data_IF_143246327125
#
_entry.id   IF_143246327125
#
_cell.length_a   1.000
_cell.length_b   1.000
_cell.length_c   1.000
_cell.angle_alpha   90.00
_cell.angle_beta   90.00
_cell.angle_gamma   90.00
#
_symmetry.space_group_name_H-M   'P 1'
#
loop_
_entity.id
_entity.type
_entity.pdbx_description
1 polymer ?
#
# COMPACT_ATOMS: atom_id res chain seq x y z
N UNK A 1 31.59 -3.27 37.26
CA UNK A 1 30.55 -3.70 38.35
C UNK A 1 29.76 -4.36 36.86
N UNK A 2 29.08 -5.67 37.21
CA UNK A 2 28.42 -6.92 36.23
C UNK A 2 26.76 -5.75 36.08
N UNK A 3 26.64 -5.81 35.06
CA UNK A 3 25.16 -5.42 34.69
C UNK A 3 23.84 -6.11 35.31
N UNK A 4 24.28 -7.64 36.18
CA UNK A 4 23.44 -8.58 36.38
C UNK A 4 22.80 -7.69 38.11
N UNK A 5 23.34 -6.81 39.02
CA UNK A 5 22.72 -6.13 39.98
C UNK A 5 22.19 -5.09 39.42
N UNK A 6 21.66 -4.60 38.43
CA UNK A 6 20.40 -3.85 37.66
C UNK A 6 19.04 -4.43 37.89
N UNK A 7 19.50 -6.07 37.45
CA UNK A 7 18.06 -6.46 37.23
C UNK A 7 17.48 -7.02 38.62
N UNK A 8 17.85 -7.08 39.83
CA UNK A 8 17.32 -7.12 40.64
C UNK A 8 16.63 -5.64 41.58
N UNK A 9 16.86 -4.89 40.70
CA UNK A 9 16.08 -3.35 41.23
C UNK A 9 15.04 -3.12 40.72
N UNK A 10 14.62 -3.53 39.16
CA UNK A 10 13.25 -3.73 38.75
C UNK A 10 12.20 -5.04 38.58
N UNK A 11 11.76 -5.18 40.01
CA UNK A 11 11.49 -5.90 40.59
C UNK A 11 10.08 -6.05 40.49
N UNK A 12 9.26 -4.36 40.18
CA UNK A 12 7.75 -4.35 40.23
C UNK A 12 7.35 -3.50 38.72
N UNK A 13 7.41 -4.04 37.76
CA UNK A 13 7.31 -3.77 36.20
C UNK A 13 5.74 -2.90 36.46
N UNK A 14 5.11 -3.49 37.05
CA UNK A 14 3.64 -3.57 37.17
C UNK A 14 3.46 -2.09 37.92
N UNK A 15 4.21 -1.71 39.09
CA UNK A 15 4.32 -0.44 39.49
C UNK A 15 4.77 0.78 38.99
N UNK A 16 6.18 0.12 37.95
CA UNK A 16 6.36 1.58 37.19
C UNK A 16 5.64 1.30 36.32
N UNK A 17 5.08 1.15 35.94
CA UNK A 17 3.98 1.33 34.73
C UNK A 17 2.42 1.71 35.13
N UNK A 18 2.02 2.01 36.18
CA UNK A 18 1.21 2.83 36.88
C UNK A 18 1.65 4.15 37.43
N UNK A 19 2.56 4.03 37.80
CA UNK A 19 3.35 5.68 37.84
C UNK A 19 3.25 6.21 36.72
N UNK A 20 3.88 5.86 35.45
CA UNK A 20 4.16 6.15 34.20
C UNK A 20 2.77 6.25 33.42
N UNK A 21 1.90 5.93 34.00
CA UNK A 21 0.69 5.82 32.78
C UNK A 21 1.18 5.00 32.00
N UNK A 22 1.47 4.14 32.20
CA UNK A 22 2.07 3.18 30.72
C UNK A 22 0.94 1.89 31.30
N UNK A 23 0.17 1.56 29.95
CA UNK A 23 -0.48 0.30 30.16
C UNK A 23 0.80 -0.99 29.57
N UNK A 24 0.93 -2.06 30.65
CA UNK A 24 1.28 -3.08 30.23
C UNK A 24 0.27 -3.64 29.30
N UNK A 25 0.10 -3.53 28.56
CA UNK A 25 -0.69 -4.70 27.40
C UNK A 25 0.02 -6.01 28.03
N UNK A 26 -0.82 -7.34 28.22
CA UNK A 26 -0.96 -8.89 28.28
C UNK A 26 0.42 -9.21 26.92
N UNK A 27 0.74 -10.45 27.51
CA UNK A 27 1.52 -10.25 26.11
C UNK A 27 0.69 -10.45 24.47
N UNK A 28 1.72 -9.76 24.15
CA UNK A 28 1.39 -9.10 22.51
C UNK A 28 0.70 -10.76 21.93
N UNK A 29 -0.30 -10.53 21.40
CA UNK A 29 -1.25 -11.06 20.20
C UNK A 29 -0.53 -11.75 19.39
N UNK A 30 0.01 -13.14 18.88
CA UNK A 30 0.77 -13.18 17.89
C UNK A 30 -0.12 -12.54 16.28
N UNK A 31 0.75 -11.78 15.67
CA UNK A 31 -0.16 -11.32 14.22
C UNK A 31 -1.24 -11.76 13.43
N UNK A 32 -1.10 -13.43 14.19
CA UNK A 32 -2.01 -14.21 12.89
C UNK A 32 -3.28 -14.68 14.40
N UNK A 33 -3.06 -14.38 15.36
CA UNK A 33 -4.33 -14.07 16.52
C UNK A 33 -5.34 -12.92 16.23
N UNK A 34 -4.88 -11.68 15.56
CA UNK A 34 -5.74 -11.07 15.74
C UNK A 34 -6.86 -11.13 14.78
N UNK A 35 -8.13 -10.65 15.53
CA UNK A 35 -9.07 -10.74 15.49
C UNK A 35 -9.32 -10.76 13.66
N UNK A 36 -9.33 -9.59 13.16
CA UNK A 36 -9.22 -9.24 11.66
C UNK A 36 -7.92 -10.16 10.89
N UNK A 37 -7.44 -9.81 11.16
CA UNK A 37 -6.62 -11.14 10.45
C UNK A 37 -7.13 -12.74 10.40
N UNK A 38 -7.86 -12.84 11.41
CA UNK A 38 -8.12 -14.49 11.30
C UNK A 38 -9.57 -14.16 10.74
N UNK A 39 -10.20 -13.14 10.52
CA UNK A 39 -10.89 -12.94 9.65
C UNK A 39 -11.34 -13.14 7.95
N UNK A 40 -10.19 -12.21 7.94
CA UNK A 40 -9.38 -11.92 6.49
C UNK A 40 -8.76 -13.97 6.26
N UNK A 41 -8.06 -14.51 7.03
CA UNK A 41 -7.15 -15.80 6.65
C UNK A 41 -8.43 -17.09 7.09
N UNK A 42 -9.77 -16.87 7.09
CA UNK A 42 -10.25 -17.69 7.43
C UNK A 42 -11.20 -18.27 6.36
N UNK A 43 -10.76 -17.21 5.11
CA UNK A 43 -11.09 -18.09 3.68
C UNK A 43 -9.86 -19.00 3.17
N UNK A 44 -9.12 -18.72 3.73
CA UNK A 44 -7.91 -19.67 3.29
C UNK A 44 -7.76 -20.90 3.98
N UNK A 45 -7.18 -22.08 3.22
CA UNK A 45 -7.14 -23.65 3.96
C UNK A 45 -5.68 -24.20 3.48
N UNK A 46 -5.54 -25.16 4.36
CA UNK A 46 -3.96 -25.86 3.89
C UNK A 46 -2.38 -25.26 3.40
N UNK A 47 -1.93 -25.28 2.24
CA UNK A 47 -1.19 -24.68 1.82
C UNK A 47 -1.33 -23.12 1.31
N UNK A 48 -2.66 -22.89 1.12
CA UNK A 48 -2.99 -21.28 0.92
C UNK A 48 -2.68 -20.43 2.31
N UNK A 49 -3.32 -21.04 3.56
CA UNK A 49 -3.00 -20.34 4.78
C UNK A 49 -1.64 -20.79 4.94
N UNK A 50 -0.92 -21.82 4.98
CA UNK A 50 0.50 -21.32 5.01
C UNK A 50 1.20 -20.27 4.53
N UNK A 51 0.97 -20.29 2.32
CA UNK A 51 1.89 -19.21 2.11
C UNK A 51 0.78 -17.80 3.07
N UNK A 52 -0.28 -17.60 2.78
CA UNK A 52 -0.87 -15.76 3.68
C UNK A 52 0.20 -16.09 4.84
N UNK A 53 0.27 -16.78 5.72
CA UNK A 53 0.85 -16.68 6.91
C UNK A 53 2.79 -16.08 6.57
N UNK A 54 3.31 -16.48 5.41
CA UNK A 54 4.46 -16.42 5.05
C UNK A 54 4.74 -15.39 4.74
N UNK A 55 3.54 -14.47 3.95
CA UNK A 55 3.57 -13.37 3.44
C UNK A 55 3.07 -12.47 5.67
N UNK A 56 2.38 -12.73 6.09
CA UNK A 56 1.97 -11.98 6.67
C UNK A 56 3.26 -11.69 7.90
N UNK A 57 4.41 -13.08 7.95
CA UNK A 57 5.23 -12.65 8.34
C UNK A 57 6.73 -12.24 7.62
N UNK A 58 6.76 -11.99 6.63
CA UNK A 58 7.50 -11.44 5.70
C UNK A 58 8.78 -12.17 5.49
N UNK A 59 7.87 -13.92 5.12
CA UNK A 59 9.31 -14.91 5.05
C UNK A 59 9.65 -15.45 3.77
N UNK A 60 10.04 -14.19 3.02
CA UNK A 60 10.50 -14.55 1.72
C UNK A 60 11.08 -15.84 1.24
N UNK A 61 11.76 -16.74 1.87
CA UNK A 61 12.60 -17.80 1.97
C UNK A 61 11.59 -18.67 1.76
N UNK A 62 10.70 -18.76 2.81
CA UNK A 62 9.58 -19.70 3.16
C UNK A 62 8.68 -19.52 1.87
N UNK A 63 7.98 -18.34 1.69
CA UNK A 63 7.09 -17.79 0.98
C UNK A 63 7.29 -18.36 -0.71
N UNK A 64 8.93 -18.43 -0.72
CA UNK A 64 9.52 -19.38 -2.07
C UNK A 64 9.34 -20.67 -2.14
N UNK A 65 9.69 -21.38 -1.45
CA UNK A 65 10.20 -22.23 -0.97
C UNK A 65 8.42 -23.11 -1.00
N UNK A 66 7.21 -22.64 -0.50
CA UNK A 66 6.03 -22.78 -0.65
C UNK A 66 5.17 -22.77 -1.17
N UNK A 67 5.66 -22.19 -2.41
CA UNK A 67 4.43 -21.60 -3.80
C UNK A 67 5.02 -22.56 -4.56
N UNK A 68 6.64 -22.84 -4.24
CA UNK A 68 7.41 -23.89 -5.39
C UNK A 68 6.61 -25.12 -4.94
N UNK A 69 6.66 -25.79 -4.03
CA UNK A 69 6.03 -26.86 -3.36
C UNK A 69 4.44 -27.15 -3.86
N UNK A 70 3.95 -25.85 -3.71
CA UNK A 70 2.48 -25.75 -3.94
C UNK A 70 2.04 -26.02 -5.85
N UNK A 71 2.97 -25.59 -6.56
CA UNK A 71 2.67 -25.52 -7.71
C UNK A 71 2.92 -26.89 -8.19
N UNK A 72 4.38 -27.43 -7.64
CA UNK A 72 4.61 -29.11 -8.17
C UNK A 72 3.20 -30.31 -7.35
N UNK A 73 2.86 -29.42 -6.42
CA UNK A 73 1.46 -30.22 -5.97
C UNK A 73 0.27 -30.05 -6.66
N UNK A 74 0.38 -29.28 -7.84
CA UNK A 74 -0.92 -29.35 -8.36
C UNK A 74 -1.59 -28.46 -8.65
N UNK A 75 -1.47 -27.44 -7.66
CA UNK A 75 -2.14 -26.04 -6.83
C UNK A 75 -2.37 -24.92 -8.37
N UNK A 76 -3.25 -24.12 -8.79
CA UNK A 76 -3.04 -23.34 -9.88
C UNK A 76 -2.47 -21.94 -9.45
N UNK A 77 -1.42 -21.42 -10.09
CA UNK A 77 -0.63 -20.31 -9.65
C UNK A 77 -1.68 -18.84 -9.60
N UNK A 78 -2.30 -18.71 -10.29
CA UNK A 78 -3.21 -17.73 -10.15
C UNK A 78 -4.37 -17.99 -9.29
N UNK A 79 -4.71 -18.92 -8.38
CA UNK A 79 -5.43 -19.17 -7.36
C UNK A 79 -4.55 -18.59 -5.93
N UNK A 80 -3.45 -19.13 -6.61
CA UNK A 80 -1.97 -19.13 -4.92
C UNK A 80 -1.89 -17.65 -5.09
N UNK A 81 -1.36 -17.01 -6.49
CA UNK A 81 -1.88 -15.36 -6.34
C UNK A 81 -2.85 -14.80 -5.11
N UNK A 82 -4.26 -14.87 -5.94
CA UNK A 82 -5.43 -14.39 -5.40
C UNK A 82 -5.81 -14.47 -4.04
N UNK A 83 -5.79 -16.01 -3.83
CA UNK A 83 -6.13 -16.60 -2.67
C UNK A 83 -5.56 -17.31 -1.67
N UNK A 84 -4.09 -16.41 -1.36
CA UNK A 84 -3.35 -16.64 -0.85
C UNK A 84 -2.30 -15.81 -0.41
N UNK A 85 -1.21 -15.80 -1.70
CA UNK A 85 -0.38 -14.42 -1.08
C UNK A 85 -1.16 -12.92 -1.09
N UNK A 86 -1.79 -12.62 -2.10
CA UNK A 86 -2.90 -11.36 -1.53
C UNK A 86 -3.39 -11.23 -0.26
N UNK A 87 -4.28 -12.33 -0.15
CA UNK A 87 -5.02 -13.08 1.30
C UNK A 87 -3.80 -12.60 2.71
N UNK A 88 -2.42 -12.82 2.26
CA UNK A 88 -1.71 -12.54 3.48
C UNK A 88 -1.38 -10.94 3.36
N UNK A 89 -0.98 -9.89 2.36
CA UNK A 89 -0.72 -8.45 2.08
C UNK A 89 -2.53 -8.15 2.83
N UNK A 90 -3.11 -8.69 2.67
CA UNK A 90 -4.65 -7.83 3.06
C UNK A 90 -4.70 -8.00 4.38
N UNK A 91 -3.95 -8.94 5.71
CA UNK A 91 -3.97 -9.19 6.63
C UNK A 91 -3.00 -8.26 6.95
N UNK A 92 -1.47 -7.91 6.65
CA UNK A 92 -0.54 -7.05 6.76
C UNK A 92 -1.07 -5.68 6.78
N UNK A 93 -1.68 -5.07 5.80
CA UNK A 93 -2.17 -4.22 5.51
C UNK A 93 -3.63 -3.87 7.10
N UNK A 94 -4.04 -5.19 6.94
CA UNK A 94 -4.48 -4.33 8.19
C UNK A 94 -4.31 -4.07 9.71
N UNK A 95 -3.11 -4.84 10.42
CA UNK A 95 -2.17 -4.92 11.51
C UNK A 95 -1.40 -3.40 11.24
N UNK A 96 -1.05 -3.00 9.69
CA UNK A 96 -0.37 -1.52 9.94
C UNK A 96 -1.68 -0.48 9.92
N UNK A 97 -2.34 -0.77 9.69
CA UNK A 97 -3.65 0.11 10.08
C UNK A 97 -3.87 0.11 11.15
N UNK A 98 -3.86 -0.58 11.94
CA UNK A 98 -3.92 -0.83 13.52
C UNK A 98 -2.51 -0.15 14.58
N UNK A 99 -1.67 0.38 13.45
CA UNK A 99 -0.58 0.60 14.01
C UNK A 99 0.73 -0.47 14.84
N UNK A 100 0.23 -1.91 14.48
CA UNK A 100 0.68 -3.01 14.83
C UNK A 100 1.76 -3.21 14.16
N UNK A 101 1.50 -3.26 13.01
CA UNK A 101 2.58 -3.30 12.16
C UNK A 101 3.50 -1.85 11.64
N UNK A 102 4.85 -1.76 11.06
CA UNK A 102 4.99 -0.74 10.80
C UNK A 102 5.66 -0.97 9.69
N UNK A 103 6.62 -0.05 8.87
CA UNK A 103 6.94 0.02 7.80
C UNK A 103 7.76 -0.95 7.27
N UNK A 104 9.00 -1.24 7.98
CA UNK A 104 9.62 -2.47 8.01
C UNK A 104 8.72 -3.79 7.81
N UNK A 105 7.75 -4.00 8.37
CA UNK A 105 7.00 -5.51 8.70
C UNK A 105 6.50 -5.52 6.78
N UNK A 106 6.07 -4.29 6.51
CA UNK A 106 5.10 -4.04 5.35
C UNK A 106 5.98 -4.07 4.23
N UNK A 107 7.53 -3.91 4.44
CA UNK A 107 8.37 -3.80 3.19
C UNK A 107 8.33 -5.26 2.94
N UNK A 108 9.10 -6.01 4.01
CA UNK A 108 9.29 -7.59 4.12
C UNK A 108 8.53 -8.72 3.47
N UNK A 109 6.63 -7.93 3.99
CA UNK A 109 5.81 -8.80 3.07
C UNK A 109 5.43 -8.62 1.93
N UNK A 110 6.04 -6.95 1.80
CA UNK A 110 5.74 -6.77 0.10
C UNK A 110 7.30 -7.70 -0.62
N UNK A 111 8.17 -7.81 -0.06
CA UNK A 111 9.33 -8.55 -0.96
C UNK A 111 8.92 -10.06 -0.72
N UNK A 112 7.99 -10.37 -0.24
CA UNK A 112 7.15 -11.92 -0.06
C UNK A 112 6.84 -12.32 -0.76
N UNK A 113 6.16 -11.30 -0.63
CA UNK A 113 4.45 -11.60 -1.69
C UNK A 113 5.05 -11.38 -3.35
N UNK A 114 5.85 -10.50 -3.63
CA UNK A 114 6.19 -10.13 -4.92
C UNK A 114 6.98 -11.30 -5.52
N UNK A 115 8.14 -11.75 -4.75
CA UNK A 115 8.71 -13.01 -4.88
C UNK A 115 7.82 -14.30 -5.23
N UNK A 116 6.92 -14.36 -4.23
CA UNK A 116 6.11 -15.76 -4.48
C UNK A 116 5.20 -15.50 -5.88
N UNK A 117 4.88 -14.11 -6.42
CA UNK A 117 4.12 -14.05 -7.58
C UNK A 117 5.15 -14.07 -8.81
N UNK A 118 6.39 -13.72 -8.58
CA UNK A 118 7.36 -14.03 -10.07
C UNK A 118 7.88 -15.56 -10.00
N UNK A 119 7.14 -16.93 -8.92
CA UNK A 119 7.59 -18.09 -9.20
C UNK A 119 6.34 -18.33 -9.85
N UNK A 120 4.69 -17.86 -9.54
CA UNK A 120 3.67 -18.39 -10.26
C UNK A 120 3.64 -17.84 -11.84
N UNK A 121 3.97 -16.43 -11.85
CA UNK A 121 4.31 -16.25 -13.35
C UNK A 121 5.17 -16.78 -14.37
N UNK A 122 6.04 -17.27 -13.66
CA UNK A 122 7.54 -18.12 -14.32
C UNK A 122 6.81 -19.38 -15.10
N UNK A 123 5.96 -19.63 -13.73
CA UNK A 123 5.27 -21.62 -14.31
C UNK A 123 3.82 -21.33 -15.57
N UNK A 124 3.22 -20.30 -15.24
CA UNK A 124 2.84 -19.48 -16.74
C UNK A 124 2.98 -19.40 -17.74
N UNK A 125 4.19 -19.18 -17.18
CA UNK A 125 4.87 -18.26 -19.09
C UNK A 125 4.49 -17.16 -19.28
N UNK A 126 3.47 -16.31 -18.63
CA UNK A 126 3.27 -14.90 -19.06
C UNK A 126 3.03 -14.33 -17.37
N UNK A 127 2.71 -13.07 -17.26
CA UNK A 127 2.62 -11.83 -16.30
C UNK A 127 1.26 -12.38 -15.84
N UNK A 128 0.62 -12.46 -14.97
CA UNK A 128 -0.36 -12.46 -14.14
C UNK A 128 -1.59 -11.14 -14.41
N UNK A 129 -3.04 -10.65 -14.71
CA UNK A 129 -4.05 -10.31 -15.00
C UNK A 129 -3.68 -9.27 -14.50
N UNK A 130 -3.46 -8.06 -14.09
CA UNK A 130 -3.17 -7.04 -13.19
C UNK A 130 -4.81 -5.94 -13.34
N UNK A 131 -4.93 -5.85 -12.07
CA UNK A 131 -6.15 -5.12 -11.98
C UNK A 131 -6.92 -4.17 -12.81
N UNK A 132 -6.02 -3.56 -12.93
CA UNK A 132 -5.51 -2.19 -13.81
C UNK A 132 -3.96 -1.35 -13.63
N UNK A 133 -4.38 -0.12 -14.54
CA UNK A 133 -2.40 0.25 -14.83
C UNK A 133 -2.80 1.38 -13.89
N UNK A 134 -1.90 2.29 -13.04
CA UNK A 134 -1.53 3.51 -12.09
C UNK A 134 -0.27 3.57 -12.41
N UNK A 135 -0.40 5.41 -13.21
CA UNK A 135 0.60 5.77 -13.00
C UNK A 135 1.50 6.58 -12.03
N UNK A 136 2.47 6.32 -11.99
CA UNK A 136 3.36 6.96 -10.49
C UNK A 136 4.32 8.06 -10.81
N UNK A 137 3.98 9.57 -10.40
CA UNK A 137 5.59 9.96 -10.43
C UNK A 137 5.85 10.51 -9.20
N UNK A 138 6.85 11.42 -8.82
CA UNK A 138 6.94 12.62 -8.22
C UNK A 138 7.19 14.07 -9.33
N UNK A 139 6.58 14.33 -9.12
CA UNK A 139 6.83 15.87 -9.90
C UNK A 139 7.86 16.40 -9.97
N UNK A 140 7.48 17.58 -10.97
CA UNK A 140 8.66 17.69 -11.65
C UNK A 140 8.84 19.10 -10.55
N UNK A 141 10.25 18.88 -10.55
CA UNK A 141 11.46 19.86 -10.06
C UNK A 141 11.41 18.89 -8.27
N UNK A 142 10.77 17.67 -8.45
CA UNK A 142 10.79 17.20 -7.02
C UNK A 142 11.94 15.60 -6.85
N UNK A 143 12.95 15.90 -6.01
CA UNK A 143 13.78 14.41 -6.01
C UNK A 143 13.47 13.37 -5.26
N UNK A 144 12.06 13.36 -4.60
CA UNK A 144 11.76 12.49 -3.27
C UNK A 144 11.20 12.08 -3.76
N UNK A 145 11.71 10.65 -3.90
CA UNK A 145 10.83 9.36 -4.53
C UNK A 145 10.69 8.55 -3.38
N UNK A 146 10.69 8.61 -2.20
CA UNK A 146 10.36 7.26 -1.19
C UNK A 146 8.64 7.08 -0.63
N UNK A 147 8.06 8.36 -0.84
CA UNK A 147 6.51 8.31 -0.89
C UNK A 147 6.05 7.59 -1.86
N UNK A 148 6.46 7.61 -3.07
CA UNK A 148 6.16 7.47 -4.19
C UNK A 148 6.98 5.76 -4.76
N UNK A 149 7.91 5.42 -4.04
CA UNK A 149 8.14 3.94 -4.26
C UNK A 149 7.11 3.29 -3.36
N UNK A 150 6.56 3.73 -2.09
CA UNK A 150 5.64 3.17 -1.48
C UNK A 150 4.48 3.00 -2.22
N UNK A 151 3.78 4.09 -2.35
CA UNK A 151 2.34 3.58 -3.39
C UNK A 151 2.97 2.57 -4.24
N UNK A 152 3.99 2.35 -5.07
CA UNK A 152 4.29 1.60 -6.11
C UNK A 152 4.34 0.23 -5.34
N UNK A 153 4.82 0.33 -4.26
CA UNK A 153 4.84 -1.40 -3.50
C UNK A 153 3.47 -1.60 -3.37
N UNK A 154 2.80 -0.85 -2.41
CA UNK A 154 1.33 -1.41 -2.26
C UNK A 154 0.67 -1.64 -3.46
N UNK A 155 0.55 -1.24 -4.30
CA UNK A 155 -0.37 -0.74 -5.78
C UNK A 155 -0.15 -2.56 -6.28
N UNK A 156 1.42 -2.70 -6.88
CA UNK A 156 2.00 -4.57 -6.63
C UNK A 156 1.23 -5.06 -6.07
N UNK A 157 1.48 -4.80 -4.27
CA UNK A 157 1.26 -5.62 -3.77
C UNK A 157 -0.59 -6.37 -3.36
N UNK A 158 -0.99 -5.41 -4.22
CA UNK A 158 -2.58 -5.19 -4.10
C UNK A 158 -2.97 -5.70 -5.56
N UNK A 159 -2.15 -6.62 -6.96
CA UNK A 159 -2.65 -6.50 -8.26
C UNK A 159 -2.54 -5.70 -9.22
N UNK A 160 -2.01 -4.50 -8.89
CA UNK A 160 -2.40 -2.69 -10.18
C UNK A 160 -0.99 -3.52 -10.92
N UNK A 161 -0.87 -2.90 -11.84
CA UNK A 161 -0.08 -2.81 -12.67
C UNK A 161 1.08 -1.01 -12.52
N UNK A 162 1.55 -0.35 -11.58
CA UNK A 162 2.09 0.56 -11.58
C UNK A 162 3.09 0.87 -12.67
N UNK A 163 2.53 1.88 -13.35
CA UNK A 163 3.69 2.58 -14.47
C UNK A 163 4.54 3.70 -13.46
N UNK A 164 5.94 3.34 -13.44
CA UNK A 164 6.66 4.48 -12.72
C UNK A 164 7.33 4.80 -13.59
N UNK A 165 6.92 6.05 -13.26
CA UNK A 165 7.79 7.49 -14.17
C UNK A 165 9.14 7.83 -13.62
N UNK A 166 9.38 7.48 -12.41
CA UNK A 166 10.46 7.74 -11.62
C UNK A 166 10.16 9.34 -10.81
N UNK A 167 11.24 10.01 -10.39
CA UNK A 167 11.29 11.49 -9.52
C UNK A 167 11.61 12.47 -10.76
N UNK A 168 11.22 13.94 -10.94
CA UNK A 168 11.88 15.12 -11.59
C UNK A 168 10.82 15.06 -13.00
N UNK A 169 9.81 14.16 -12.73
CA UNK A 169 9.28 14.08 -14.07
C UNK A 169 8.19 15.24 -14.82
N UNK A 170 8.79 15.18 -15.82
CA UNK A 170 7.99 16.77 -16.50
C UNK A 170 6.85 16.58 -16.89
N UNK A 171 6.43 17.54 -16.35
CA UNK A 171 4.34 18.24 -16.24
C UNK A 171 3.79 17.18 -17.74
N UNK A 172 4.23 17.45 -18.81
CA UNK A 172 4.24 16.94 -20.30
C UNK A 172 4.61 15.43 -19.98
N UNK A 173 5.36 14.92 -19.82
CA UNK A 173 5.40 13.64 -19.65
C UNK A 173 4.13 12.25 -19.44
N UNK A 174 4.16 13.04 -18.05
CA UNK A 174 3.40 12.92 -16.98
C UNK A 174 1.87 12.66 -17.76
N UNK A 175 1.52 13.85 -18.57
CA UNK A 175 0.44 13.50 -19.30
C UNK A 175 0.76 12.61 -20.52
N UNK A 176 1.85 12.65 -21.04
CA UNK A 176 1.93 11.38 -22.57
C UNK A 176 2.15 10.16 -22.18
N UNK A 177 2.02 9.98 -20.86
CA UNK A 177 1.85 8.00 -19.77
C UNK A 177 0.83 7.98 -19.78
N UNK A 178 -0.26 9.42 -19.74
CA UNK A 178 -2.00 8.83 -19.53
C UNK A 178 -2.24 8.56 -21.10
N UNK A 179 -2.20 9.36 -22.13
CA UNK A 179 -2.18 9.15 -23.24
C UNK A 179 -1.70 7.33 -24.10
N UNK A 180 -0.61 7.40 -23.33
CA UNK A 180 0.42 5.87 -23.88
C UNK A 180 -0.53 4.79 -22.92
N UNK A 181 -0.83 4.79 -21.40
CA UNK A 181 -0.99 3.67 -21.39
C UNK A 181 -2.32 3.81 -20.31
N UNK A 182 -3.24 4.80 -20.81
CA UNK A 182 -4.55 4.63 -20.44
C UNK A 182 -5.03 3.48 -19.22
N UNK A 183 -4.16 4.84 -18.29
CA UNK A 183 -4.43 4.24 -16.56
C UNK A 183 -5.87 4.85 -15.95
N UNK A 184 -6.38 3.77 -15.09
CA UNK A 184 -7.52 3.84 -14.53
C UNK A 184 -7.27 5.31 -13.22
N UNK A 185 -5.99 5.40 -13.07
CA UNK A 185 -5.58 6.50 -12.10
C UNK A 185 -4.33 6.95 -11.93
N UNK A 186 -3.99 7.77 -11.78
CA UNK A 186 -2.62 8.44 -11.64
C UNK A 186 -2.29 8.81 -9.68
N UNK A 187 -1.10 9.10 -9.39
CA UNK A 187 -0.47 9.46 -8.42
C UNK A 187 1.10 10.40 -8.70
N UNK A 188 0.45 11.25 -7.90
CA UNK A 188 1.78 12.73 -7.84
C UNK A 188 2.01 12.52 -6.78
N UNK A 189 3.59 12.73 -6.36
CA UNK A 189 3.77 12.81 -5.12
C UNK A 189 4.68 14.30 -4.99
N UNK A 190 4.94 15.25 -4.05
CA UNK A 190 5.71 16.46 -3.87
C UNK A 190 5.93 16.39 -2.39
N UNK A 191 7.55 16.54 -1.75
CA UNK A 191 7.69 16.83 -0.64
C UNK A 191 8.01 18.28 -0.48
N UNK A 192 7.82 19.30 -1.62
CA UNK A 192 8.46 21.28 -1.31
C UNK A 192 7.02 21.76 -2.12
N UNK A 193 7.05 22.44 -0.79
CA UNK A 193 6.19 23.80 -1.44
C UNK A 193 6.11 24.34 -2.73
N UNK A 194 7.44 24.77 -3.42
CA UNK A 194 7.74 24.75 -4.69
C UNK A 194 7.24 23.95 -5.57
N UNK A 195 7.59 22.43 -5.46
CA UNK A 195 7.15 21.47 -6.48
C UNK A 195 5.44 21.24 -6.38
N UNK A 196 5.03 21.86 -5.63
CA UNK A 196 3.49 21.00 -5.61
C UNK A 196 2.49 21.85 -6.52
N UNK A 197 3.06 23.03 -7.28
CA UNK A 197 2.46 23.71 -8.06
C UNK A 197 1.95 22.81 -9.64
N UNK A 198 2.65 21.97 -9.37
CA UNK A 198 2.90 20.78 -10.66
C UNK A 198 1.55 20.30 -10.63
N UNK A 199 0.78 20.07 -9.53
CA UNK A 199 -0.49 18.88 -10.02
C UNK A 199 -1.12 20.22 -10.73
N UNK A 200 -1.04 21.21 -10.39
CA UNK A 200 -2.32 22.61 -11.20
C UNK A 200 -1.79 22.31 -12.51
N UNK A 201 -0.65 22.62 -12.99
CA UNK A 201 0.01 22.22 -14.25
C UNK A 201 -0.48 21.21 -15.10
N UNK A 202 -0.27 19.76 -14.59
CA UNK A 202 -0.81 18.57 -14.80
C UNK A 202 -2.21 18.45 -15.04
N UNK A 203 -3.26 19.30 -14.22
CA UNK A 203 -4.51 19.13 -14.76
C UNK A 203 -4.88 19.91 -15.69
N UNK A 204 -4.26 20.97 -15.88
CA UNK A 204 -4.62 22.40 -16.73
C UNK A 204 -3.69 21.30 -18.44
N UNK A 205 -2.73 20.39 -18.27
CA UNK A 205 -2.58 19.68 -19.68
C UNK A 205 -3.64 18.81 -19.93
N UNK A 206 -4.11 18.31 -19.24
CA UNK A 206 -5.39 16.80 -18.79
C UNK A 206 -6.43 18.13 -19.90
N UNK A 207 -6.76 18.90 -19.11
CA UNK A 207 -8.25 19.09 -19.67
C UNK A 207 -7.75 19.79 -20.74
N UNK A 208 -6.53 20.50 -21.93
CA UNK A 208 -6.40 20.99 -22.85
C UNK A 208 -6.30 19.59 -23.45
N UNK A 209 -6.00 18.47 -23.41
CA UNK A 209 -6.25 17.34 -24.42
C UNK A 209 -7.40 16.19 -23.88
N UNK A 210 -8.27 16.96 -23.11
CA UNK A 210 -9.45 16.35 -22.98
C UNK A 210 -9.31 14.65 -22.32
N UNK A 211 -8.39 14.37 -21.16
CA UNK A 211 -8.30 13.41 -20.75
C UNK A 211 -8.93 13.99 -19.18
N UNK A 212 -9.75 12.52 -18.38
CA UNK A 212 -9.98 12.60 -17.44
C UNK A 212 -9.51 11.36 -16.52
N UNK A 213 -8.38 11.54 -16.18
CA UNK A 213 -7.75 10.57 -15.32
C UNK A 213 -7.98 11.09 -14.04
N UNK A 214 -8.06 10.72 -12.69
CA UNK A 214 -8.09 10.65 -11.20
C UNK A 214 -7.08 10.50 -10.77
N UNK A 215 -6.41 11.78 -9.87
CA UNK A 215 -4.90 11.75 -9.66
C UNK A 215 -5.20 11.95 -8.25
N UNK A 216 -4.67 11.22 -7.19
CA UNK A 216 -3.85 11.12 -6.34
C UNK A 216 -2.67 12.01 -5.87
N UNK A 217 -3.03 13.04 -5.18
CA UNK A 217 -1.59 13.96 -4.63
C UNK A 217 -1.33 14.01 -3.68
N UNK A 218 0.19 13.96 -3.06
CA UNK A 218 0.37 13.78 -1.51
C UNK A 218 1.78 13.80 -1.65
N UNK A 219 2.43 13.83 -0.36
CA UNK A 219 3.23 13.98 -0.23
C UNK A 219 3.56 14.99 1.15
N UNK A 220 4.71 15.29 2.01
CA UNK A 220 4.40 16.13 3.30
C UNK A 220 4.43 17.42 3.47
N UNK A 221 4.80 18.37 1.78
CA UNK A 221 4.57 19.51 1.58
C UNK A 221 2.47 19.73 1.45
N UNK A 222 1.98 18.91 0.61
CA UNK A 222 0.66 18.74 0.15
C UNK A 222 -0.19 19.15 1.09
N UNK A 223 -1.15 19.86 0.92
CA UNK A 223 -2.26 20.09 1.23
C UNK A 223 -3.45 19.95 0.90
N UNK A 224 -5.00 19.69 1.26
CA UNK A 224 -5.83 19.06 0.78
C UNK A 224 -6.77 20.48 -0.11
N UNK A 225 -6.50 21.64 0.68
CA UNK A 225 -7.38 22.56 0.24
C UNK A 225 -6.67 23.19 -1.04
N UNK A 226 -4.93 22.71 -0.96
CA UNK A 226 -4.70 23.29 -2.25
C UNK A 226 -4.90 22.62 -3.52
N UNK A 227 -4.92 20.92 -2.92
CA UNK A 227 -4.63 20.01 -4.10
C UNK A 227 -6.50 19.70 -4.76
N UNK A 228 -7.67 20.67 -3.72
CA UNK A 228 -8.88 20.80 -4.53
C UNK A 228 -9.37 21.31 -5.27
N UNK A 229 -8.28 22.45 -5.33
CA UNK A 229 -8.24 23.77 -6.24
C UNK A 229 -8.35 23.24 -8.01
N UNK A 230 -7.90 21.99 -7.82
CA UNK A 230 -7.48 21.81 -9.39
C UNK A 230 -8.81 20.23 -9.77
N UNK A 231 -9.11 20.48 -10.78
CA UNK A 231 -9.87 19.41 -11.52
C UNK A 231 -8.99 18.18 -11.74
N UNK A 232 -9.78 16.72 -11.65
CA UNK A 232 -9.21 15.81 -11.89
C UNK A 232 -8.02 15.20 -10.51
N UNK A 233 -7.85 16.32 -9.22
CA UNK A 233 -7.03 15.84 -8.39
C UNK A 233 -7.76 15.41 -7.16
N UNK A 234 -7.33 14.85 -6.22
CA UNK A 234 -7.84 14.36 -5.00
C UNK A 234 -6.70 14.40 -3.90
N UNK A 235 -6.88 14.56 -2.33
CA UNK A 235 -5.69 14.68 -1.80
C UNK A 235 -5.08 13.25 -1.24
N UNK A 236 -4.11 12.64 -1.50
CA UNK A 236 -3.86 11.01 -0.95
C UNK A 236 -3.30 11.46 0.05
N UNK A 237 -3.65 11.21 1.73
CA UNK A 237 -3.02 11.38 3.06
C UNK A 237 -1.80 10.20 3.81
N UNK A 238 -2.35 8.99 2.38
CA UNK A 238 -1.33 8.09 3.49
C UNK A 238 -1.03 6.76 1.42
N UNK A 239 0.06 6.40 1.70
CA UNK A 239 0.90 5.54 0.62
C UNK A 239 -0.20 4.35 0.55
N UNK A 240 -0.57 3.41 1.74
CA UNK A 240 -1.32 2.63 1.99
C UNK A 240 -2.94 2.37 1.49
N UNK A 241 -3.34 3.80 1.61
CA UNK A 241 -5.00 4.07 1.26
C UNK A 241 -4.78 3.59 -0.09
N UNK A 242 -4.08 4.13 -1.29
CA UNK A 242 -3.70 3.94 -2.05
C UNK A 242 -4.27 2.52 -3.31
N UNK A 243 -4.01 1.47 -2.74
CA UNK A 243 -4.89 0.28 -3.60
C UNK A 243 -6.36 0.42 -3.23
N UNK A 244 -6.60 0.64 -1.98
CA UNK A 244 -8.48 1.05 -2.00
C UNK A 244 -9.34 2.12 -2.49
N UNK A 245 -8.52 3.13 -2.87
CA UNK A 245 -8.88 4.23 -3.58
C UNK A 245 -8.98 3.41 -5.34
N UNK A 246 -8.02 3.28 -5.63
CA UNK A 246 -7.72 2.43 -7.09
C UNK A 246 -9.17 1.44 -7.20
N UNK A 247 -9.02 0.27 -5.48
CA UNK A 247 -10.24 -0.42 -6.30
C UNK A 247 -11.74 0.20 -6.36
N UNK A 248 -12.02 1.42 -5.69
CA UNK A 248 -13.56 2.36 -5.85
C UNK A 248 -13.60 3.07 -7.13
N UNK A 249 -12.44 3.11 -7.75
CA UNK A 249 -12.45 4.00 -8.85
C UNK A 249 -12.62 2.42 -9.81
N UNK A 250 -12.15 1.73 -9.83
CA UNK A 250 -11.77 0.51 -10.71
C UNK A 250 -13.52 -0.36 -10.87
N UNK A 251 -14.05 -0.63 -9.94
CA UNK A 251 -14.62 -1.67 -8.98
C UNK A 251 -16.11 -0.82 -9.06
N UNK A 252 -15.91 0.08 -8.54
CA UNK A 252 -17.01 1.20 -7.94
C UNK A 252 -17.65 1.85 -9.11
N UNK A 253 -16.51 2.19 -9.72
CA UNK A 253 -16.77 3.70 -11.24
C UNK A 253 -17.06 4.92 -10.62
N UNK A 254 -16.25 5.27 -8.80
CA UNK A 254 -16.34 6.34 -8.04
C UNK A 254 -15.14 7.77 -9.30
N UNK A 255 -15.66 8.43 -9.10
CA UNK A 255 -14.92 9.58 -9.75
C UNK A 255 -13.92 10.81 -9.01
N UNK A 256 -13.02 11.55 -9.35
CA UNK A 256 -12.11 12.06 -8.13
C UNK A 256 -13.19 12.88 -7.19
N UNK A 257 -14.38 13.33 -7.63
CA UNK A 257 -15.16 14.45 -7.06
C UNK A 257 -15.79 13.03 -5.63
N UNK A 258 -16.19 12.45 -6.23
CA UNK A 258 -16.68 10.94 -5.30
C UNK A 258 -15.62 10.78 -4.36
N UNK A 259 -14.28 10.25 -4.90
CA UNK A 259 -12.91 9.91 -3.75
C UNK A 259 -13.21 11.30 -3.25
N UNK A 260 -13.44 12.81 -2.98
CA UNK A 260 -12.87 13.82 -2.40
C UNK A 260 -14.13 13.48 -1.06
N UNK A 261 -15.04 13.28 -1.92
CA UNK A 261 -16.33 13.46 -0.57
C UNK A 261 -16.62 12.18 0.43
N UNK A 262 -15.98 10.88 0.00
CA UNK A 262 -16.20 10.09 0.26
C UNK A 262 -14.89 9.26 1.08
N UNK A 263 -13.91 9.71 1.06
CA UNK A 263 -12.51 9.56 0.80
C UNK A 263 -12.44 8.45 2.57
N UNK A 264 -12.80 9.11 3.55
CA UNK A 264 -13.08 8.45 5.27
C UNK A 264 -13.91 7.09 4.83
N UNK A 265 -14.63 7.10 4.14
CA UNK A 265 -15.53 5.73 4.36
C UNK A 265 -14.86 5.07 3.26
N UNK A 266 -14.01 5.31 2.45
CA UNK A 266 -13.45 4.13 1.24
C UNK A 266 -12.18 3.69 1.83
N UNK A 267 -11.02 4.53 2.60
CA UNK A 267 -10.15 4.03 3.26
C UNK A 267 -10.41 3.39 4.52
N UNK A 268 -11.70 3.78 4.56
CA UNK A 268 -12.53 2.53 6.32
C UNK A 268 -12.14 2.81 7.85
N UNK A 269 -11.53 4.38 7.94
CA UNK A 269 -11.08 5.09 8.36
C UNK A 269 -11.16 6.52 8.76
N UNK A 270 -11.16 7.07 9.91
CA UNK A 270 -11.48 8.60 10.58
C UNK A 270 -10.10 9.32 10.10
N UNK A 271 -10.10 9.94 8.96
CA UNK A 271 -8.85 11.32 8.16
C UNK A 271 -9.22 12.41 8.80
N UNK A 272 -8.24 13.16 9.31
CA UNK A 272 -8.78 14.92 9.56
C UNK A 272 -8.81 15.27 8.41
N UNK A 273 -8.20 15.27 7.60
CA UNK A 273 -8.13 15.75 6.37
C UNK A 273 -9.13 16.13 5.42
N UNK A 274 -9.92 14.84 5.79
CA UNK A 274 -12.02 14.34 5.07
C UNK A 274 -12.88 15.07 5.79
N UNK A 275 -12.72 15.29 7.42
CA UNK A 275 -13.69 16.03 8.19
C UNK A 275 -13.89 17.24 8.84
#
# INVERSE_FOLDING_TARGET
MPLEKYYDLITDYEQIAIRYNVKIEGPALKPEDDPEVVEILSATEGIKNTLALDVLYGDKEKTDEDVAAAIEGGEDPIDLINNALMKGMDAVSALYTKGEYFLPDLMLAGDAMMSGVAICEEKLGHKADSKAKVVCCAVEGDPHDIGKNLIVMFLNANGYEPIDLGRDVPNADVVAAFKEHEPAMATATALMTTTMTAFGKIAALMEEEGLDVPIGCGGGAVRRDFVEEFAHCFYGVEAYHTPKLADSIVDDGKTWEDIRKEYAEIVGEYVAAYS
#
